data_IF_454151066231
#
_entry.id   IF_454151066231
#
_cell.length_a   1.000
_cell.length_b   1.000
_cell.length_c   1.000
_cell.angle_alpha   90.00
_cell.angle_beta   90.00
_cell.angle_gamma   90.00
#
_symmetry.space_group_name_H-M   'P 1'
#
loop_
_entity.id
_entity.type
_entity.pdbx_description
1 polymer ?
#
# COMPACT_ATOMS: atom_id res chain seq x y z
N UNK A 1 9.63 3.14 0.21
CA UNK A 1 9.22 4.27 0.63
C UNK A 1 8.00 4.26 -0.56
N UNK A 2 7.09 5.09 -0.82
CA UNK A 2 6.33 5.74 -2.23
C UNK A 2 5.51 6.79 -1.67
N UNK A 3 5.86 7.64 -2.35
CA UNK A 3 5.43 9.21 -2.46
C UNK A 3 3.98 8.85 -3.73
N UNK A 4 2.99 8.90 -2.82
CA UNK A 4 1.82 8.67 -3.71
C UNK A 4 1.45 9.99 -4.56
N UNK A 5 1.48 11.02 -3.49
CA UNK A 5 0.88 12.73 -3.93
C UNK A 5 1.75 13.85 -3.32
N UNK A 6 1.77 14.27 -3.40
CA UNK A 6 2.82 15.37 -2.87
C UNK A 6 2.11 15.75 -1.51
N UNK A 7 1.54 15.43 -0.49
CA UNK A 7 1.14 15.44 0.54
C UNK A 7 0.83 14.22 1.28
N UNK A 8 1.12 12.71 0.44
CA UNK A 8 1.41 11.64 0.95
C UNK A 8 1.99 10.42 0.89
N UNK A 9 3.37 9.79 2.22
CA UNK A 9 4.32 8.90 1.75
C UNK A 9 3.36 7.35 2.32
N UNK A 10 3.79 6.41 1.55
CA UNK A 10 3.11 5.42 1.96
C UNK A 10 4.58 4.73 2.27
N UNK A 11 5.10 4.19 3.60
CA UNK A 11 6.50 3.86 4.58
C UNK A 11 5.92 2.21 4.58
N UNK A 12 6.31 1.62 3.81
CA UNK A 12 5.89 -0.38 3.47
C UNK A 12 7.31 -1.10 4.05
N UNK A 13 6.58 -2.02 5.04
CA UNK A 13 7.21 -2.48 5.08
C UNK A 13 7.16 -4.04 5.02
N UNK A 14 7.89 -4.98 4.38
CA UNK A 14 7.83 -6.65 4.37
C UNK A 14 9.17 -6.94 4.19
N UNK A 15 8.74 -7.84 5.93
CA UNK A 15 9.40 -9.06 5.70
C UNK A 15 9.75 -10.25 4.68
N UNK A 16 10.62 -10.90 4.60
CA UNK A 16 11.11 -12.13 4.20
C UNK A 16 11.11 -13.33 5.30
N UNK A 17 10.18 -14.08 4.70
CA UNK A 17 10.53 -15.43 5.49
C UNK A 17 9.34 -15.61 6.87
N UNK A 18 7.98 -14.90 6.42
CA UNK A 18 7.18 -15.19 7.65
C UNK A 18 6.84 -16.35 7.49
N UNK A 19 6.51 -17.36 8.23
CA UNK A 19 6.06 -18.67 8.25
C UNK A 19 4.47 -18.77 8.09
N UNK A 20 4.01 -19.31 7.30
CA UNK A 20 2.53 -19.42 7.64
C UNK A 20 1.46 -19.02 8.98
N UNK A 21 0.44 -18.08 9.23
CA UNK A 21 -0.09 -17.47 10.41
C UNK A 21 0.54 -16.44 11.08
N UNK A 22 1.58 -15.93 10.82
CA UNK A 22 1.94 -14.74 11.26
C UNK A 22 1.68 -13.56 12.05
N UNK A 23 0.76 -13.65 13.06
CA UNK A 23 0.25 -12.15 13.55
C UNK A 23 1.34 -10.94 13.40
N UNK A 24 0.83 -9.91 13.37
CA UNK A 24 1.62 -8.60 13.50
C UNK A 24 2.02 -8.77 15.11
N UNK A 25 3.25 -8.43 14.97
CA UNK A 25 4.09 -8.31 16.34
C UNK A 25 4.82 -7.24 17.48
N UNK A 26 5.01 -6.91 18.10
CA UNK A 26 5.64 -6.01 18.31
C UNK A 26 6.64 -5.10 18.11
N UNK A 27 7.76 -6.31 17.48
CA UNK A 27 9.20 -5.69 16.86
C UNK A 27 8.69 -5.97 15.87
N UNK A 28 7.70 -6.00 15.07
CA UNK A 28 7.52 -5.47 13.30
C UNK A 28 7.40 -3.74 13.84
N UNK A 29 6.07 -3.80 14.43
CA UNK A 29 5.69 -2.73 14.77
C UNK A 29 6.31 -1.18 14.90
N UNK A 30 7.74 -1.96 16.21
CA UNK A 30 8.70 -1.41 16.37
C UNK A 30 9.65 -0.54 15.06
N UNK A 31 10.10 -1.29 13.99
CA UNK A 31 10.84 -1.16 12.88
C UNK A 31 10.25 -0.39 12.14
N UNK A 32 8.74 -0.56 12.12
CA UNK A 32 8.22 0.56 11.28
C UNK A 32 7.56 2.24 11.81
N UNK A 33 7.79 2.43 13.01
CA UNK A 33 7.88 3.46 13.81
C UNK A 33 9.17 4.04 13.39
N UNK A 34 10.07 3.73 13.61
CA UNK A 34 11.71 3.91 13.29
C UNK A 34 11.41 4.63 12.14
N UNK A 35 11.23 3.28 10.63
CA UNK A 35 10.64 4.12 9.60
C UNK A 35 10.28 5.34 9.53
N UNK A 36 9.04 6.01 10.49
CA UNK A 36 7.89 6.49 9.85
C UNK A 36 8.98 7.56 10.66
N UNK A 37 9.74 7.48 11.88
CA UNK A 37 10.09 8.82 12.40
C UNK A 37 11.09 9.76 11.44
N UNK A 38 12.21 8.68 10.85
CA UNK A 38 12.61 8.96 9.88
C UNK A 38 12.29 10.09 8.16
N UNK A 39 11.20 9.35 8.02
CA UNK A 39 10.53 9.80 7.08
C UNK A 39 9.75 11.29 7.92
N UNK A 40 9.10 11.16 8.88
CA UNK A 40 8.59 12.50 9.31
C UNK A 40 9.67 13.70 9.13
N UNK A 41 10.94 13.22 9.98
CA UNK A 41 12.07 13.75 9.70
C UNK A 41 12.51 14.34 8.89
N UNK A 42 12.60 13.94 7.72
CA UNK A 42 13.05 14.59 6.00
C UNK A 42 11.96 14.91 5.28
N UNK A 43 10.39 14.37 5.79
CA UNK A 43 9.42 15.28 4.68
C UNK A 43 8.98 15.58 6.17
N UNK A 44 8.15 16.90 6.00
CA UNK A 44 8.13 16.96 7.66
C UNK A 44 6.36 18.14 6.86
N UNK A 45 6.40 18.30 5.79
CA UNK A 45 5.29 18.71 5.29
C UNK A 45 4.02 17.07 4.78
N UNK A 46 4.98 15.96 4.80
CA UNK A 46 4.20 14.90 3.76
C UNK A 46 3.98 13.85 4.98
N UNK A 47 2.33 13.77 5.32
CA UNK A 47 1.60 12.80 5.88
C UNK A 47 2.29 11.87 5.50
N UNK A 48 2.59 10.88 6.02
CA UNK A 48 3.34 9.43 6.26
C UNK A 48 2.27 8.40 6.98
N UNK A 49 2.17 7.51 5.76
CA UNK A 49 1.09 6.27 6.26
C UNK A 49 1.97 5.15 6.31
N UNK A 50 1.90 4.50 7.71
CA UNK A 50 2.90 3.41 7.56
C UNK A 50 2.06 2.25 7.24
N UNK A 51 2.70 1.36 6.79
CA UNK A 51 2.20 -0.02 6.15
C UNK A 51 2.92 -1.36 6.56
N UNK A 52 2.23 -1.93 6.83
CA UNK A 52 3.10 -3.54 6.65
C UNK A 52 2.14 -4.30 5.89
N UNK A 53 3.02 -5.32 5.77
CA UNK A 53 2.91 -6.24 4.76
C UNK A 53 2.56 -7.51 5.15
N UNK A 54 1.35 -8.33 5.35
CA UNK A 54 1.32 -9.31 6.27
C UNK A 54 0.04 -10.47 5.23
N UNK A 55 0.26 -11.76 5.45
CA UNK A 55 -0.55 -12.53 5.20
C UNK A 55 -2.05 -12.20 5.23
N UNK A 56 -2.39 -12.08 6.11
CA UNK A 56 -3.95 -11.46 6.60
C UNK A 56 -4.09 -10.14 7.62
N UNK A 57 -5.09 -9.66 7.97
CA UNK A 57 -5.34 -8.27 8.82
C UNK A 57 -5.42 -8.77 10.32
N UNK A 58 -4.89 -9.56 10.74
CA UNK A 58 -4.76 -10.10 11.98
C UNK A 58 -3.70 -9.81 13.03
N UNK A 59 -4.14 -8.64 14.15
CA UNK A 59 -2.67 -7.92 14.92
C UNK A 59 -3.09 -9.03 16.23
N UNK A 60 -2.02 -9.13 17.00
CA UNK A 60 -2.41 -9.69 18.33
C UNK A 60 -2.70 -8.60 19.42
N UNK A 61 -3.02 -8.89 20.68
CA UNK A 61 -3.94 -7.81 21.18
C UNK A 61 -2.55 -6.80 22.37
N UNK A 62 -1.72 -7.35 21.95
CA UNK A 62 -0.30 -6.50 22.38
C UNK A 62 0.07 -5.85 21.35
N UNK A 63 -0.32 -5.16 19.85
CA UNK A 63 0.07 -5.11 19.10
C UNK A 63 -0.94 -4.23 18.34
N UNK A 64 -1.96 -2.98 19.42
CA UNK A 64 -2.47 -2.43 18.84
C UNK A 64 -1.95 -1.39 17.98
N UNK A 65 -2.07 -1.61 16.15
CA UNK A 65 -1.17 -0.85 15.93
C UNK A 65 -2.33 0.45 15.17
N UNK A 66 -2.67 1.51 15.61
CA UNK A 66 -3.46 2.40 15.91
C UNK A 66 -2.53 3.06 14.63
N UNK A 67 -3.27 3.63 13.48
CA UNK A 67 -2.72 4.23 12.61
C UNK A 67 -1.46 3.34 11.25
N UNK A 68 -1.46 2.62 11.78
CA UNK A 68 -0.91 1.50 11.04
C UNK A 68 -1.80 0.73 10.19
N UNK A 69 -1.68 0.91 8.20
CA UNK A 69 -2.59 0.00 7.58
C UNK A 69 -1.64 -1.32 7.20
N UNK A 70 -2.53 -2.03 6.43
CA UNK A 70 -1.83 -3.82 5.94
C UNK A 70 -2.46 -4.03 4.73
N UNK A 71 -1.10 -4.00 4.21
CA UNK A 71 -1.39 -5.02 2.72
C UNK A 71 -0.94 -6.49 3.01
N UNK A 72 -2.00 -6.81 2.74
CA UNK A 72 -2.67 -8.53 3.02
C UNK A 72 -1.87 -9.00 1.18
N UNK A 73 -1.97 -10.32 1.58
CA UNK A 73 -1.44 -10.93 0.37
C UNK A 73 -2.70 -11.19 -0.39
N UNK A 74 -4.03 -11.24 -0.29
CA UNK A 74 -4.96 -11.06 -1.25
C UNK A 74 -5.05 -10.04 -1.50
N UNK A 75 -4.73 -8.96 -0.78
CA UNK A 75 -4.88 -7.38 -1.67
C UNK A 75 -3.72 -6.76 -2.72
N UNK A 76 -3.35 -8.05 -2.39
CA UNK A 76 -1.38 -8.02 -3.61
C UNK A 76 -1.84 -8.70 -4.69
N UNK A 77 -2.93 -10.02 -4.68
CA UNK A 77 -3.19 -10.43 -5.95
C UNK A 77 -4.25 -9.79 -6.64
N UNK A 78 -5.02 -9.09 -5.79
CA UNK A 78 -5.90 -8.02 -6.38
C UNK A 78 -5.73 -7.01 -7.09
N UNK A 79 -4.16 -6.09 -6.60
CA UNK A 79 -3.34 -5.29 -7.11
C UNK A 79 -2.92 -5.59 -8.64
N UNK A 80 -1.97 -7.15 -8.66
CA UNK A 80 -1.17 -7.64 -9.35
C UNK A 80 -2.20 -8.19 -10.94
N UNK A 81 -3.68 -8.06 -10.11
CA UNK A 81 -4.59 -8.49 -11.08
C UNK A 81 -5.18 -7.31 -12.07
N UNK A 82 -5.28 -5.96 -10.94
CA UNK A 82 -5.79 -5.02 -11.61
C UNK A 82 -4.96 -4.26 -12.94
N UNK A 83 -3.35 -4.50 -12.19
CA UNK A 83 -2.52 -3.76 -12.85
C UNK A 83 -2.06 -4.43 -14.32
N UNK A 84 -2.36 -5.73 -14.04
CA UNK A 84 -2.49 -6.78 -15.36
C UNK A 84 -3.77 -6.23 -16.84
N UNK A 85 -4.41 -6.19 -16.05
CA UNK A 85 -5.75 -5.38 -17.38
C UNK A 85 -5.58 -4.21 -17.78
N UNK A 86 -5.20 -3.51 -16.20
CA UNK A 86 -4.24 -2.22 -17.48
C UNK A 86 -3.73 -2.34 -18.46
N UNK A 87 -2.67 -2.95 -18.02
CA UNK A 87 -1.31 -3.59 -18.67
C UNK A 87 -1.50 -3.75 -20.54
N UNK A 88 -2.65 -4.93 -20.40
CA UNK A 88 -3.46 -5.73 -21.41
C UNK A 88 -4.07 -4.34 -22.32
N UNK A 89 -5.18 -3.75 -21.63
CA UNK A 89 -5.69 -2.46 -22.87
C UNK A 89 -5.21 -1.50 -22.74
N UNK A 90 -3.31 -1.09 -21.89
CA UNK A 90 -2.44 -0.06 -22.51
C UNK A 90 -1.90 -0.81 -23.99
N UNK A 91 -1.42 -2.06 -23.84
CA UNK A 91 -0.84 -2.12 -25.00
C UNK A 91 -1.91 -2.66 -26.76
N UNK A 92 -2.29 -2.24 -26.45
CA UNK A 92 -3.75 -2.48 -27.85
C UNK A 92 -3.84 -0.67 -28.22
N UNK A 93 -3.14 0.15 -27.39
CA UNK A 93 -3.27 1.76 -27.50
C UNK A 93 -2.35 2.24 -28.29
N UNK A 94 -2.32 3.00 -29.69
CA UNK A 94 -1.54 3.46 -30.90
C UNK A 94 -1.69 4.87 -30.73
N UNK A 95 -1.32 5.28 -29.58
CA UNK A 95 -1.72 6.89 -29.35
C UNK A 95 -0.40 7.78 -29.62
N UNK A 96 -0.79 8.85 -29.64
CA UNK A 96 0.68 10.08 -29.48
C UNK A 96 0.73 10.02 -27.97
N UNK A 97 1.74 10.83 -27.34
CA UNK A 97 2.19 11.00 -26.04
C UNK A 97 1.14 11.57 -25.51
N UNK A 98 0.71 12.42 -25.90
CA UNK A 98 -0.53 13.18 -25.09
C UNK A 98 -2.08 12.80 -25.13
N UNK A 99 -2.22 12.01 -25.84
CA UNK A 99 -3.33 11.12 -25.96
C UNK A 99 -3.27 9.86 -25.35
N UNK A 100 -1.62 9.58 -25.08
CA UNK A 100 -1.16 8.06 -23.98
C UNK A 100 -1.67 8.53 -22.87
N UNK A 101 -1.17 9.91 -22.12
CA UNK A 101 -0.80 10.25 -20.93
C UNK A 101 -2.57 10.37 -20.21
N UNK A 102 -3.62 10.96 -20.86
CA UNK A 102 -4.88 10.89 -20.71
C UNK A 102 -5.46 9.81 -20.78
N UNK A 103 -4.62 8.41 -21.37
CA UNK A 103 -5.82 7.49 -21.30
C UNK A 103 -5.08 6.69 -20.51
N UNK A 104 -4.07 6.57 -19.81
CA UNK A 104 -3.45 6.30 -18.79
C UNK A 104 -4.10 6.53 -17.41
N UNK A 105 -4.28 8.03 -17.35
CA UNK A 105 -5.15 8.62 -16.42
C UNK A 105 -6.48 7.94 -16.21
N UNK A 106 -6.62 7.28 -17.45
CA UNK A 106 -8.58 6.93 -17.70
C UNK A 106 -8.11 5.93 -16.58
N UNK A 107 -7.65 5.08 -17.30
CA UNK A 107 -7.11 3.38 -16.54
C UNK A 107 -6.87 3.23 -15.55
N UNK A 108 -5.69 4.28 -14.85
CA UNK A 108 -5.89 4.57 -13.40
C UNK A 108 -6.94 4.50 -12.48
N UNK A 109 -7.95 5.10 -12.48
CA UNK A 109 -9.11 5.76 -12.50
C UNK A 109 -10.25 4.65 -12.54
N UNK A 110 -10.24 3.98 -13.72
CA UNK A 110 -11.04 2.57 -14.07
C UNK A 110 -10.81 1.69 -12.94
N UNK A 111 -9.02 1.51 -12.63
CA UNK A 111 -8.73 -0.01 -11.55
C UNK A 111 -8.79 0.41 -10.18
N UNK A 112 -9.49 1.95 -10.16
CA UNK A 112 -8.85 2.33 -9.03
C UNK A 112 -7.14 2.18 -8.47
N UNK A 113 -6.38 2.56 -9.41
CA UNK A 113 -5.22 2.79 -9.44
C UNK A 113 -4.14 3.71 -8.74
N UNK A 114 -5.11 4.98 -9.10
CA UNK A 114 -4.64 6.26 -8.57
C UNK A 114 -4.41 6.39 -7.08
N UNK A 115 -3.31 7.16 -6.27
CA UNK A 115 -3.23 7.43 -4.88
C UNK A 115 -3.98 7.30 -4.18
N UNK A 116 -4.85 8.21 -4.34
CA UNK A 116 -6.28 8.14 -3.27
C UNK A 116 -6.96 7.65 -3.18
N UNK A 117 -6.91 6.11 -4.46
CA UNK A 117 -8.33 5.66 -4.66
C UNK A 117 -7.30 4.27 -4.03
N UNK A 118 -6.02 3.80 -4.39
CA UNK A 118 -5.38 2.67 -3.90
C UNK A 118 -5.47 2.70 -2.82
N UNK A 119 -5.26 3.48 -1.55
CA UNK A 119 -5.22 3.44 -0.09
C UNK A 119 -6.62 2.70 0.32
N UNK A 120 -7.60 3.42 -0.20
CA UNK A 120 -8.96 3.20 0.48
C UNK A 120 -9.27 1.63 0.06
N UNK A 121 -8.97 1.08 -1.60
CA UNK A 121 -9.07 -0.38 -1.98
C UNK A 121 -8.17 -1.38 -1.33
N UNK A 122 -6.88 -1.33 -1.25
CA UNK A 122 -5.95 -2.04 -1.65
C UNK A 122 -5.42 -2.08 0.07
N UNK A 123 -5.38 -1.16 0.92
CA UNK A 123 -5.12 -1.04 2.49
C UNK A 123 -5.99 -1.30 3.47
N UNK A 124 -5.80 -2.58 4.16
CA UNK A 124 -7.20 -2.50 5.03
C UNK A 124 -6.84 -1.99 7.08
N UNK A 125 -7.32 -1.90 7.71
CA UNK A 125 -6.56 -1.72 9.04
C UNK A 125 -6.50 -3.32 9.74
N UNK A 126 -5.92 -3.17 10.58
CA UNK A 126 -5.77 -4.53 11.56
C UNK A 126 -6.94 -4.62 12.40
N UNK A 127 -7.25 -5.99 12.36
CA UNK A 127 -7.88 -6.60 13.59
C UNK A 127 -7.25 -6.95 14.37
N UNK A 128 -8.09 -6.65 15.66
CA UNK A 128 -7.34 -7.35 17.03
C UNK A 128 -8.10 -8.76 16.95
N UNK A 129 -7.75 -9.72 17.16
CA UNK A 129 -8.01 -11.49 17.82
C UNK A 129 -9.11 -10.91 19.18
N UNK A 130 -10.41 -11.40 18.73
CA UNK A 130 -11.36 -11.16 20.10
C UNK A 130 -10.18 -12.42 21.14
#
# INVERSE_FOLDING_TARGET
LWLINEKKGIIIEAKSRKKEHNAFRKEEHGQLLIAERWFKTKFPDIEALPVSVHQDKIATKASFAEGVKVLTFDNILLIIKETKKLYSQLIDYHLDEKALEVQCQKLLLQFDLLSERFVEKYLDTFETMT
#
